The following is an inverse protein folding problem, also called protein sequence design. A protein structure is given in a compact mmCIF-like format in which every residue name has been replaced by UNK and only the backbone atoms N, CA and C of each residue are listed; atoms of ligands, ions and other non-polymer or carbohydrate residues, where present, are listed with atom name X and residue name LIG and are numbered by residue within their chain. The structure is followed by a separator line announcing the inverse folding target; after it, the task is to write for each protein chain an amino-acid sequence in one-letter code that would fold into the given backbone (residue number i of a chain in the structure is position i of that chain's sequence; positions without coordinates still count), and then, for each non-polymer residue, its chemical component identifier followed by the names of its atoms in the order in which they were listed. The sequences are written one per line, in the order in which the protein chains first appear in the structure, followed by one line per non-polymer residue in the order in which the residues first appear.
data_IF_365240754666
#
_entry.id   IF_365240754666
#
_cell.length_a   1.000
_cell.length_b   1.000
_cell.length_c   1.000
_cell.angle_alpha   90.00
_cell.angle_beta   90.00
_cell.angle_gamma   90.00
#
_symmetry.space_group_name_H-M   'P 1'
#
loop_
_entity.id
_entity.type
_entity.pdbx_description
1 polymer ?
#
# COMPACT_ATOMS: atom_id res chain seq x y z
N UNK A 1 -13.81 29.54 -35.64
CA UNK A 1 -14.27 29.75 -33.64
C UNK A 1 -15.12 28.33 -34.20
N UNK A 2 -15.93 28.15 -34.78
CA UNK A 2 -17.25 26.95 -34.79
C UNK A 2 -16.48 25.48 -34.59
N UNK A 3 -15.33 25.17 -35.07
CA UNK A 3 -14.67 24.05 -35.30
C UNK A 3 -14.13 23.35 -33.22
N UNK A 4 -13.55 24.38 -32.76
CA UNK A 4 -13.00 24.68 -31.46
C UNK A 4 -14.50 24.23 -31.19
N UNK A 5 -14.99 25.32 -30.82
CA UNK A 5 -16.45 24.72 -29.68
C UNK A 5 -16.74 23.33 -29.87
N UNK A 6 -17.41 22.89 -31.08
CA UNK A 6 -17.87 21.46 -30.95
C UNK A 6 -16.15 20.53 -30.60
N UNK A 7 -15.47 20.47 -31.13
CA UNK A 7 -14.08 20.13 -29.94
C UNK A 7 -14.13 20.10 -28.69
N UNK A 8 -14.49 21.06 -28.04
CA UNK A 8 -14.46 21.35 -26.77
C UNK A 8 -15.51 20.66 -26.20
N UNK A 9 -16.76 20.86 -27.05
CA UNK A 9 -17.96 20.26 -26.17
C UNK A 9 -17.77 18.53 -26.35
N UNK A 10 -16.95 18.44 -26.77
CA UNK A 10 -16.92 16.47 -27.04
C UNK A 10 -15.85 15.84 -26.61
N UNK A 11 -15.06 16.67 -26.50
CA UNK A 11 -13.72 16.28 -25.72
C UNK A 11 -13.52 16.07 -24.29
N UNK A 12 -14.31 17.36 -23.61
CA UNK A 12 -14.36 17.41 -22.51
C UNK A 12 -15.06 16.38 -21.79
N UNK A 13 -16.58 15.99 -22.29
CA UNK A 13 -17.33 14.67 -21.52
C UNK A 13 -16.70 13.56 -21.92
N UNK A 14 -15.82 13.11 -23.06
CA UNK A 14 -14.94 11.73 -23.04
C UNK A 14 -13.39 11.49 -22.10
N UNK A 15 -13.09 12.63 -21.67
CA UNK A 15 -12.05 12.53 -20.67
C UNK A 15 -12.57 11.87 -19.23
N UNK A 16 -13.57 12.43 -18.83
CA UNK A 16 -14.03 12.09 -17.69
C UNK A 16 -14.51 11.00 -17.22
N UNK A 17 -14.79 10.34 -18.22
CA UNK A 17 -15.38 9.28 -18.15
C UNK A 17 -13.79 8.21 -18.31
N UNK A 18 -13.52 8.53 -18.90
CA UNK A 18 -12.19 8.01 -18.61
C UNK A 18 -11.24 7.78 -17.66
N UNK A 19 -11.18 8.88 -16.58
CA UNK A 19 -10.72 9.19 -15.71
C UNK A 19 -11.53 8.14 -14.41
N UNK A 20 -12.76 7.88 -14.15
CA UNK A 20 -13.28 7.24 -13.58
C UNK A 20 -13.06 5.84 -13.79
N UNK A 21 -13.24 5.65 -14.75
CA UNK A 21 -12.74 4.18 -15.64
C UNK A 21 -11.23 3.31 -14.92
N UNK A 22 -10.49 4.96 -15.11
CA UNK A 22 -8.99 4.45 -14.86
C UNK A 22 -8.66 4.36 -13.43
N UNK A 23 -9.43 5.23 -12.50
CA UNK A 23 -9.39 4.95 -10.80
C UNK A 23 -9.94 3.86 -10.26
N UNK A 24 -11.18 3.50 -10.71
CA UNK A 24 -11.43 2.33 -10.46
C UNK A 24 -10.19 1.11 -10.81
N UNK A 25 -9.51 1.14 -11.87
CA UNK A 25 -9.01 -0.41 -12.24
C UNK A 25 -7.55 0.50 -10.97
N UNK A 26 -7.26 1.19 -10.74
CA UNK A 26 -6.21 1.72 -9.88
C UNK A 26 -6.40 0.76 -8.29
N UNK A 27 -7.82 1.18 -8.00
CA UNK A 27 -8.49 0.53 -6.88
C UNK A 27 -8.44 -1.03 -7.09
N UNK A 28 -8.55 -1.56 -7.95
CA UNK A 28 -8.54 -2.93 -8.06
C UNK A 28 -6.94 -3.49 -8.30
N UNK A 29 -5.98 -2.60 -9.03
CA UNK A 29 -4.41 -2.68 -8.56
C UNK A 29 -3.89 -3.11 -7.55
N UNK A 30 -4.45 -1.84 -6.39
CA UNK A 30 -4.37 -1.90 -5.30
C UNK A 30 -4.18 -2.88 -4.36
N UNK A 31 -5.67 -3.55 -4.67
CA UNK A 31 -6.44 -4.58 -3.69
C UNK A 31 -5.26 -5.96 -4.11
N UNK A 32 -4.72 -6.06 -5.44
CA UNK A 32 -4.11 -7.31 -5.83
C UNK A 32 -2.75 -6.95 -5.15
N UNK A 33 -2.11 -6.15 -4.99
CA UNK A 33 -0.84 -5.75 -4.93
C UNK A 33 -0.82 -5.54 -3.34
N UNK A 34 -1.70 -5.53 -2.75
CA UNK A 34 -1.68 -5.79 -1.16
C UNK A 34 -2.07 -7.15 -0.77
N UNK A 35 -2.89 -8.20 -2.13
CA UNK A 35 -2.75 -9.35 -1.48
C UNK A 35 -1.49 -10.07 -1.59
N UNK A 36 -0.70 -10.05 -2.87
CA UNK A 36 0.65 -10.47 -3.16
C UNK A 36 1.50 -10.19 -1.48
N UNK A 37 1.46 -8.94 -1.26
CA UNK A 37 2.00 -8.75 -0.32
C UNK A 37 1.67 -9.77 1.24
N UNK A 38 0.38 -10.04 1.09
CA UNK A 38 0.09 -10.55 2.44
C UNK A 38 1.14 -12.08 2.29
N UNK A 39 0.47 -12.19 0.92
CA UNK A 39 0.76 -13.80 0.72
C UNK A 39 2.44 -14.11 0.47
N UNK A 40 3.11 -13.34 0.02
CA UNK A 40 4.48 -12.86 0.33
C UNK A 40 4.98 -13.04 1.56
N UNK A 41 4.38 -12.42 2.47
CA UNK A 41 4.84 -12.13 3.73
C UNK A 41 4.46 -13.46 4.67
N UNK A 42 3.55 -14.17 3.88
CA UNK A 42 3.04 -15.63 4.93
C UNK A 42 4.48 -16.83 4.77
N UNK A 43 4.56 -16.74 3.28
CA UNK A 43 5.87 -17.63 2.85
C UNK A 43 6.88 -17.17 3.43
N UNK A 44 7.31 -16.17 3.20
CA UNK A 44 8.38 -15.54 4.21
C UNK A 44 8.57 -15.99 5.43
N UNK A 45 7.41 -16.08 6.29
CA UNK A 45 7.44 -16.26 7.62
C UNK A 45 7.57 -17.99 7.83
N UNK A 46 7.02 -18.72 6.84
CA UNK A 46 7.04 -20.19 6.76
C UNK A 46 8.19 -20.72 6.55
N UNK A 47 9.24 -19.78 5.58
CA UNK A 47 10.46 -19.70 5.52
C UNK A 47 11.38 -19.76 6.40
N UNK A 48 10.99 -18.75 7.33
CA UNK A 48 11.86 -18.59 8.46
C UNK A 48 11.58 -19.53 9.18
N UNK A 49 10.16 -19.58 9.97
CA UNK A 49 9.92 -21.04 10.59
C UNK A 49 10.67 -22.74 9.99
N UNK A 50 10.37 -22.77 8.75
CA UNK A 50 10.92 -23.68 8.51
C UNK A 50 12.50 -23.62 8.60
N UNK A 51 13.20 -22.54 8.30
CA UNK A 51 14.58 -22.59 8.41
C UNK A 51 14.93 -22.46 10.23
N UNK A 52 13.77 -22.39 10.93
CA UNK A 52 14.13 -22.18 12.26
C UNK A 52 14.33 -24.00 12.73
N UNK A 53 13.26 -24.87 11.73
CA UNK A 53 13.05 -26.01 11.98
C UNK A 53 14.22 -26.82 11.24
N UNK A 54 14.92 -26.44 10.31
CA UNK A 54 16.12 -26.59 9.87
C UNK A 54 17.33 -25.63 10.62
N UNK A 55 17.50 -24.91 11.38
CA UNK A 55 18.34 -23.96 11.95
C UNK A 55 18.89 -24.70 13.36
N UNK A 56 18.00 -25.43 13.47
CA UNK A 56 18.68 -26.41 14.87
C UNK A 56 19.81 -26.92 14.49
N UNK A 57 20.51 -27.43 13.35
CA UNK A 57 21.69 -27.65 12.89
C UNK A 57 22.40 -26.35 11.78
N UNK A 58 22.43 -25.55 11.93
CA UNK A 58 23.07 -24.16 11.73
C UNK A 58 22.93 -23.12 12.41
N UNK A 59 24.15 -23.20 13.63
CA UNK A 59 24.90 -21.85 14.27
C UNK A 59 24.85 -21.03 13.16
N UNK A 60 23.87 -19.46 13.32
CA UNK A 60 24.20 -18.45 13.02
C UNK A 60 24.86 -17.75 13.84
N UNK A 61 26.36 -17.21 13.82
CA UNK A 61 26.97 -16.55 14.47
C UNK A 61 26.21 -15.45 15.20
N UNK A 62 25.68 -15.09 16.20
CA UNK A 62 25.18 -13.98 16.85
C UNK A 62 25.97 -13.01 16.81
N UNK A 63 26.32 -12.09 16.05
CA UNK A 63 26.73 -10.57 15.94
C UNK A 63 26.42 -10.08 16.86
N UNK A 64 25.66 -10.30 18.42
CA UNK A 64 25.00 -9.70 19.48
C UNK A 64 26.69 -9.77 20.17
N UNK A 65 26.94 -8.57 20.02
CA UNK A 65 27.75 -7.74 21.15
C UNK A 65 27.67 -7.52 22.17
N UNK A 66 27.83 -8.71 23.43
CA UNK A 66 28.21 -8.17 24.62
C UNK A 66 29.66 -8.06 24.78
N UNK A 67 29.61 -6.88 25.69
CA UNK A 67 30.91 -6.19 25.84
C UNK A 67 30.95 -6.38 27.49
N UNK A 68 31.24 -6.87 27.96
CA UNK A 68 32.17 -6.95 29.57
C UNK A 68 32.88 -5.95 29.70
N UNK A 69 32.62 -4.46 30.14
CA UNK A 69 33.92 -4.05 31.05
C UNK A 69 35.28 -3.94 30.71
N UNK A 70 35.58 -2.56 30.73
CA UNK A 70 37.36 -2.21 31.14
C UNK A 70 37.51 -0.79 30.90
N UNK A 71 37.51 -0.33 31.92
CA UNK A 71 38.08 1.53 32.12
C UNK A 71 39.29 1.62 31.40
N UNK A 72 39.55 2.68 30.35
CA UNK A 72 40.55 3.68 30.67
C UNK A 72 39.55 5.17 30.23
N UNK A 73 40.53 5.86 31.10
CA UNK A 73 39.84 7.95 30.86
C UNK A 73 41.18 7.95 29.47
N UNK A 74 40.24 9.05 28.55
CA UNK A 74 41.34 9.95 28.35
C UNK A 74 40.46 11.20 27.69
N UNK A 75 41.08 12.20 28.32
CA UNK A 75 40.75 13.68 27.84
C UNK A 75 40.82 14.29 26.34
N UNK A 76 40.20 14.69 25.84
CA UNK A 76 40.87 15.62 24.68
C UNK A 76 39.45 15.94 23.62
N UNK A 77 38.64 17.34 23.78
CA UNK A 77 37.76 17.97 23.21
C UNK A 77 38.50 18.28 21.49
N UNK A 78 37.37 18.49 20.73
CA UNK A 78 37.65 19.30 19.66
C UNK A 78 35.95 19.74 19.44
N UNK A 79 36.14 20.98 18.65
CA UNK A 79 34.77 21.78 17.73
C UNK A 79 34.89 21.57 16.37
N UNK A 80 33.63 21.34 15.98
CA UNK A 80 33.89 21.36 14.32
C UNK A 80 32.09 21.70 14.18
N UNK A 81 31.19 22.29 13.23
CA UNK A 81 30.23 22.15 12.97
C UNK A 81 30.32 21.78 11.59
N UNK A 82 29.31 21.20 10.56
CA UNK A 82 28.89 21.29 9.45
C UNK A 82 27.78 20.23 8.92
N UNK A 83 26.26 21.73 8.58
CA UNK A 83 25.39 20.86 8.09
C UNK A 83 24.85 19.90 7.22
N UNK A 84 24.32 18.91 7.41
CA UNK A 84 24.30 18.14 6.52
C UNK A 84 22.61 17.99 6.37
N UNK A 85 22.25 18.88 5.99
CA UNK A 85 20.79 18.89 5.48
C UNK A 85 20.40 17.71 4.04
N UNK A 86 20.90 16.12 4.77
CA UNK A 86 20.42 15.46 4.03
C UNK A 86 19.06 14.81 3.82
N UNK A 87 17.92 15.27 2.81
CA UNK A 87 16.32 15.24 2.50
C UNK A 87 16.35 13.99 3.05
N UNK A 88 16.03 13.48 4.20
CA UNK A 88 15.02 12.71 4.88
C UNK A 88 14.38 12.05 4.05
N UNK A 89 14.05 11.51 3.25
CA UNK A 89 12.71 11.21 2.39
C UNK A 89 12.36 9.52 2.41
N UNK A 90 11.30 9.31 3.38
CA UNK A 90 10.89 8.59 3.89
C UNK A 90 11.51 7.63 4.89
N UNK A 91 11.22 7.87 6.19
CA UNK A 91 11.58 6.79 7.43
C UNK A 91 10.18 6.22 7.61
N UNK A 92 9.97 5.41 7.56
CA UNK A 92 8.84 4.35 7.38
C UNK A 92 8.13 4.89 8.83
N UNK A 93 6.68 4.80 8.93
CA UNK A 93 5.94 5.12 9.61
C UNK A 93 4.31 5.58 8.71
N UNK A 94 3.45 5.23 8.84
CA UNK A 94 3.15 4.18 10.29
C UNK A 94 2.20 3.01 9.37
N UNK A 95 2.55 2.02 10.36
CA UNK A 95 1.56 0.64 10.19
C UNK A 95 0.50 1.34 11.29
N UNK A 96 -0.78 0.93 10.78
CA UNK A 96 -1.57 0.52 11.52
C UNK A 96 -2.84 -0.50 10.24
N UNK A 97 -2.73 -1.86 10.71
CA UNK A 97 -3.38 -2.62 9.74
C UNK A 97 -2.77 -3.34 8.67
N UNK A 98 -1.29 -3.89 8.73
CA UNK A 98 -0.12 -4.92 8.27
C UNK A 98 0.15 -4.26 6.60
N UNK A 99 -0.29 -3.04 6.59
CA UNK A 99 0.11 -2.67 5.00
C UNK A 99 1.13 -1.74 5.03
N UNK A 100 2.41 -1.74 4.33
CA UNK A 100 3.14 -0.82 3.92
C UNK A 100 2.44 0.56 3.50
N UNK A 101 3.21 1.82 3.84
CA UNK A 101 2.45 3.04 3.53
C UNK A 101 2.10 3.23 1.65
N UNK A 102 3.07 2.25 1.14
CA UNK A 102 3.05 2.79 -0.44
C UNK A 102 1.59 1.88 -0.76
N UNK A 103 1.16 0.69 -0.14
CA UNK A 103 0.10 0.17 -0.49
C UNK A 103 -0.96 0.68 -0.09
N UNK A 104 -1.30 1.37 1.12
CA UNK A 104 -2.09 1.70 2.06
C UNK A 104 -2.96 2.59 0.99
N UNK A 105 -2.44 3.03 -0.66
CA UNK A 105 -3.46 4.42 -0.97
C UNK A 105 -3.15 3.88 -2.59
N UNK A 106 -4.40 3.46 -3.53
CA UNK A 106 -4.76 3.69 -4.99
C UNK A 106 -5.00 5.03 -5.64
N UNK A 107 -3.57 5.19 -6.83
CA UNK A 107 -3.06 4.69 -7.19
C UNK A 107 -1.68 5.43 -6.14
N UNK A 108 -1.23 4.30 -6.22
CA UNK A 108 0.44 4.78 -4.71
C UNK A 108 1.13 6.29 -5.89
N UNK A 109 2.26 6.42 -4.92
CA UNK A 109 2.89 7.58 -4.89
C UNK A 109 2.43 9.01 -5.68
N UNK A 110 0.94 9.01 -5.12
CA UNK A 110 0.12 10.18 -5.76
C UNK A 110 0.10 10.64 -4.34
N UNK A 111 -0.09 12.40 -4.60
CA UNK A 111 -0.45 13.10 -3.01
C UNK A 111 -2.04 13.40 -3.17
N UNK A 112 -2.65 13.04 -3.84
CA UNK A 112 -3.83 12.77 -4.23
C UNK A 112 -4.61 11.47 -3.99
N UNK A 113 -4.49 10.37 -3.31
CA UNK A 113 -5.38 9.61 -3.90
C UNK A 113 -6.87 9.11 -3.48
N UNK A 114 -6.95 8.92 -4.89
CA UNK A 114 -8.58 8.19 -5.09
C UNK A 114 -9.22 7.49 -4.03
N UNK A 115 -8.11 6.41 -3.65
CA UNK A 115 -8.80 4.96 -2.93
C UNK A 115 -7.49 4.89 -1.55
N UNK A 116 -7.85 4.79 -0.25
CA UNK A 116 -7.14 4.30 1.07
C UNK A 116 -7.52 2.66 1.02
N UNK A 117 -6.32 1.96 0.86
CA UNK A 117 -6.81 0.58 1.34
C UNK A 117 -5.81 0.10 2.22
N UNK A 118 -7.13 -0.70 2.93
CA UNK A 118 -7.21 -1.61 4.75
C UNK A 118 -7.18 -3.06 4.53
N UNK A 119 -6.73 -3.74 5.60
CA UNK A 119 -6.84 -5.03 5.51
C UNK A 119 -7.46 -5.46 6.93
N UNK A 120 -8.59 -6.25 6.69
CA UNK A 120 -9.23 -6.75 7.93
C UNK A 120 -8.75 -8.38 7.79
N UNK A 121 -8.29 -8.80 8.82
CA UNK A 121 -8.38 -10.60 9.39
C UNK A 121 -8.81 -11.25 9.83
N UNK A 122 -9.95 -12.01 9.59
CA UNK A 122 -10.93 -13.08 10.52
C UNK A 122 -10.53 -13.80 10.76
N UNK A 123 -9.27 -14.52 10.47
CA UNK A 123 -8.73 -15.89 10.69
C UNK A 123 -7.11 -16.34 10.14
N UNK A 124 -5.83 -17.00 10.74
CA UNK A 124 -5.12 -17.18 10.12
C UNK A 124 -5.46 -17.48 8.69
N UNK A 125 -4.87 -16.84 7.71
CA UNK A 125 -4.90 -16.41 6.16
C UNK A 125 -6.30 -16.73 5.67
N UNK A 126 -7.29 -16.21 5.85
CA UNK A 126 -8.77 -15.28 5.82
C UNK A 126 -8.38 -13.62 6.35
N UNK A 127 -8.25 -13.10 5.61
CA UNK A 127 -8.39 -11.42 5.09
C UNK A 127 -9.46 -11.18 3.82
N UNK A 128 -9.53 -9.57 4.18
CA UNK A 128 -10.44 -8.80 3.34
C UNK A 128 -10.06 -8.33 3.02
N UNK A 129 -9.52 -7.57 2.11
CA UNK A 129 -9.14 -6.39 1.56
C UNK A 129 -9.85 -5.23 1.44
N UNK A 130 -10.00 -4.11 1.26
CA UNK A 130 -10.47 -2.91 1.21
C UNK A 130 -9.90 -2.09 0.53
N UNK A 131 -10.96 -1.03 -0.66
CA UNK A 131 -10.24 0.00 -1.00
C UNK A 131 -11.91 0.94 -0.75
N UNK A 132 -11.47 2.00 -0.08
CA UNK A 132 -12.48 3.19 0.40
C UNK A 132 -11.98 4.09 -0.63
N UNK A 133 -13.07 5.05 -1.18
CA UNK A 133 -12.70 6.07 -1.38
C UNK A 133 -12.34 6.92 -0.62
N UNK A 134 -11.57 7.90 -1.39
CA UNK A 134 -10.78 9.11 -0.31
C UNK A 134 -11.97 10.18 0.02
N UNK A 135 -12.44 10.43 0.72
CA UNK A 135 -13.56 11.70 1.55
C UNK A 135 -12.76 12.90 0.70
N UNK A 136 -13.54 14.07 0.20
CA UNK A 136 -13.44 14.67 -0.78
C UNK A 136 -12.87 14.53 -1.97
N UNK A 137 -12.96 13.51 -2.14
CA UNK A 137 -12.32 13.52 -3.76
C UNK A 137 -13.36 13.25 -5.03
N UNK A 138 -13.15 12.89 -6.16
CA UNK A 138 -13.91 12.59 -7.27
C UNK A 138 -14.70 11.15 -6.94
N UNK A 139 -13.77 10.47 -6.59
CA UNK A 139 -14.52 8.82 -6.15
C UNK A 139 -14.92 8.93 -5.13
N UNK A 140 -15.86 9.96 -4.42
CA UNK A 140 -16.08 9.40 -2.78
C UNK A 140 -18.21 9.56 -3.02
N UNK A 141 -17.85 10.14 -4.23
CA UNK A 141 -19.99 9.59 -4.69
C UNK A 141 -20.40 8.89 -5.91
N UNK A 142 -19.10 8.09 -5.97
CA UNK A 142 -19.03 7.27 -7.18
C UNK A 142 -19.81 5.80 -6.72
N UNK A 143 -20.87 5.13 -7.81
CA UNK A 143 -21.82 4.51 -7.96
C UNK A 143 -21.08 2.81 -7.22
N UNK A 144 -19.75 2.61 -7.61
CA UNK A 144 -19.24 1.34 -7.36
C UNK A 144 -18.90 1.76 -5.92
N UNK A 145 -18.45 2.48 -5.38
CA UNK A 145 -18.68 2.64 -3.71
C UNK A 145 -17.05 1.67 -3.40
N UNK A 146 -16.85 0.99 -2.31
CA UNK A 146 -15.86 0.77 -1.44
C UNK A 146 -15.77 -0.51 -2.23
N UNK A 147 -14.52 -0.83 -2.57
CA UNK A 147 -14.14 -1.91 -3.15
C UNK A 147 -13.71 -3.22 -2.46
N UNK A 148 -14.08 -4.49 -2.60
CA UNK A 148 -13.25 -5.39 -1.67
C UNK A 148 -12.83 -6.90 -2.75
N UNK A 149 -11.46 -7.46 -1.76
CA UNK A 149 -10.90 -8.61 -2.10
C UNK A 149 -11.08 -9.32 -1.12
N UNK A 150 -11.43 -10.84 -0.96
CA UNK A 150 -11.55 -11.21 -0.13
C UNK A 150 -9.90 -12.45 -0.47
N UNK A 151 -9.75 -13.08 0.81
CA UNK A 151 -8.44 -14.33 0.83
C UNK A 151 -9.28 -15.56 -0.70
N UNK A 152 -9.94 -15.33 -0.65
CA UNK A 152 -10.72 -16.53 -1.91
C UNK A 152 -10.41 -15.80 -3.46
N UNK A 153 -10.23 -14.35 -3.60
CA UNK A 153 -10.20 -13.54 -4.73
C UNK A 153 -11.59 -13.30 -5.25
N UNK A 154 -12.14 -13.34 -4.12
CA UNK A 154 -13.75 -12.88 -4.37
C UNK A 154 -13.72 -11.45 -4.63
N UNK A 155 -14.18 -10.94 -5.52
CA UNK A 155 -14.37 -9.20 -5.73
C UNK A 155 -15.63 -8.52 -5.38
N UNK A 156 -15.85 -7.95 -4.48
CA UNK A 156 -16.97 -7.39 -4.16
C UNK A 156 -17.36 -5.79 -4.03
N UNK A 157 -18.36 -4.96 -3.79
CA UNK A 157 -18.77 -3.40 -3.73
C UNK A 157 -19.62 -3.69 -2.78
N UNK A 158 -19.37 -2.26 -2.18
CA UNK A 158 -20.92 -1.62 -1.92
C UNK A 158 -21.56 -0.71 -2.28
N UNK A 159 -21.44 -0.11 -3.74
CA UNK A 159 -22.34 0.67 -4.33
C UNK A 159 -23.24 -0.84 -5.31
N UNK A 160 -24.54 0.76 -5.79
CA UNK A 160 -25.23 -0.18 -6.85
C UNK A 160 -25.02 -0.69 -7.73
N UNK A 161 -23.62 -0.72 -8.25
CA UNK A 161 -23.60 -1.40 -9.81
C UNK A 161 -23.48 -2.48 -9.76
N UNK A 162 -22.89 -2.88 -8.70
CA UNK A 162 -22.90 -4.64 -8.45
C UNK A 162 -21.49 -5.00 -9.13
N UNK A 163 -20.41 -5.63 -8.23
CA UNK A 163 -19.24 -6.34 -8.56
C UNK A 163 -18.81 -6.38 -9.87
N UNK A 164 -19.89 -6.75 -10.71
CA UNK A 164 -19.09 -7.31 -12.23
C UNK A 164 -18.99 -5.98 -13.02
N UNK A 165 -19.62 -5.19 -13.12
CA UNK A 165 -19.76 -3.78 -13.90
C UNK A 165 -18.77 -3.06 -12.96
N UNK A 166 -18.38 -3.17 -11.99
CA UNK A 166 -17.68 -2.22 -11.13
C UNK A 166 -16.20 -2.75 -11.44
N UNK A 167 -15.77 -4.42 -11.18
CA UNK A 167 -14.30 -4.68 -11.70
C UNK A 167 -14.00 -4.89 -12.85
N UNK A 168 -15.04 -5.36 -13.92
CA UNK A 168 -14.64 -6.24 -15.06
C UNK A 168 -14.95 -4.66 -15.94
N UNK A 169 -15.78 -3.38 -15.75
CA UNK A 169 -16.22 -2.75 -16.77
C UNK A 169 -18.06 -2.92 -16.99
N UNK A 170 -18.25 -2.35 -17.76
CA UNK A 170 -19.94 -2.62 -18.44
C UNK A 170 -19.53 -3.37 -19.76
#
# INVERSE_FOLDING_TARGET
MAIAAVIAAYAIPAYRIHETRALRAAAALGLWRAAQYIESRELSVMALTSNDATAARVRVDAGVGGSVGGSDSDSGGDSGGGGDSGSGASRGGAVEGGLPAELAVAPSGTHRPAYRVMVAFAAPGAYTIYAVPARGHFMEHDACGTFALDSNGRTMTTGPLGAQTCWHGP
#
